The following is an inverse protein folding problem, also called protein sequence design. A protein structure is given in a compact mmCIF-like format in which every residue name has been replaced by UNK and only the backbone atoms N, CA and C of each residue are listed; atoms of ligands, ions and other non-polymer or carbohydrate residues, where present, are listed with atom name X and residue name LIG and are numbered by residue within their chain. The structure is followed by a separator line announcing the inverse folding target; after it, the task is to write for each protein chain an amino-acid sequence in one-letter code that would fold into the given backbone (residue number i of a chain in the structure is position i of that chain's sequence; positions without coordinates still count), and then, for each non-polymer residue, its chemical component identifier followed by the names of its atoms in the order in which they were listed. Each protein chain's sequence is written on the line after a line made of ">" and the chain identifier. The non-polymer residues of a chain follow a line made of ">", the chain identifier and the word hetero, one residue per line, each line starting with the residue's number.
data_IF_703204887174
#
_entry.id   IF_703204887174
#
_cell.length_a   1.000
_cell.length_b   1.000
_cell.length_c   1.000
_cell.angle_alpha   90.00
_cell.angle_beta   90.00
_cell.angle_gamma   90.00
#
_symmetry.space_group_name_H-M   'P 1'
#
loop_
_entity.id
_entity.type
_entity.pdbx_description
1 polymer ?
#
# COMPACT_ATOMS: atom_id res chain seq x y z
N UNK A 1 -0.74 8.23 -20.97
CA UNK A 1 -1.87 9.01 -20.40
C UNK A 1 -2.48 10.06 -19.74
N UNK A 2 -3.56 10.73 -19.60
CA UNK A 2 -3.59 12.05 -18.42
C UNK A 2 -3.43 11.11 -16.93
N UNK A 3 -3.20 11.71 -16.25
CA UNK A 3 -3.07 11.56 -14.72
C UNK A 3 -5.35 11.31 -14.78
N UNK A 4 -5.11 10.65 -14.02
CA UNK A 4 -7.08 10.07 -14.37
C UNK A 4 -7.93 11.35 -13.77
N UNK A 5 -8.60 12.12 -14.71
CA UNK A 5 -9.40 13.34 -14.52
C UNK A 5 -10.07 13.65 -13.23
N UNK A 6 -10.51 12.60 -12.39
CA UNK A 6 -10.78 12.88 -10.95
C UNK A 6 -9.86 12.47 -9.52
N UNK A 7 -8.63 12.79 -9.78
CA UNK A 7 -7.82 13.07 -8.95
C UNK A 7 -7.62 14.37 -8.33
N UNK A 8 -8.55 15.20 -7.29
CA UNK A 8 -8.29 16.42 -7.15
C UNK A 8 -6.87 16.58 -6.14
N UNK A 9 -5.95 16.87 -6.87
CA UNK A 9 -4.47 17.40 -6.05
C UNK A 9 -4.62 17.82 -4.43
N UNK A 10 -5.55 18.40 -4.34
CA UNK A 10 -5.69 19.18 -3.26
C UNK A 10 -6.06 18.12 -2.07
N UNK A 11 -6.50 17.19 -2.76
CA UNK A 11 -6.83 15.83 -1.40
C UNK A 11 -6.10 14.68 -1.27
N UNK A 12 -4.77 14.83 -2.18
CA UNK A 12 -4.37 14.02 -1.86
C UNK A 12 -3.08 13.56 -0.48
N UNK A 13 -3.17 12.64 0.02
CA UNK A 13 -2.51 12.80 1.37
C UNK A 13 -0.83 11.41 1.23
N UNK A 14 0.27 12.08 0.84
CA UNK A 14 1.36 11.37 1.33
C UNK A 14 1.58 10.97 2.80
N UNK A 15 0.82 10.17 3.16
CA UNK A 15 0.67 9.59 4.64
C UNK A 15 1.31 8.00 5.02
N UNK A 16 1.83 7.53 4.12
CA UNK A 16 1.80 5.98 4.34
C UNK A 16 3.81 6.16 3.99
N UNK A 17 4.32 5.21 5.06
CA UNK A 17 5.57 4.53 5.07
C UNK A 17 5.34 3.38 4.15
N UNK A 18 6.86 3.03 3.72
CA UNK A 18 6.99 2.14 3.13
C UNK A 18 8.18 0.84 3.75
N UNK A 19 7.71 -0.27 4.66
CA UNK A 19 9.15 -0.74 4.84
C UNK A 19 9.04 -2.15 4.73
N UNK A 20 10.07 -3.07 4.98
CA UNK A 20 10.22 -4.59 5.45
C UNK A 20 11.54 -4.74 4.28
N UNK A 21 11.12 -5.87 3.23
CA UNK A 21 11.76 -6.41 2.04
C UNK A 21 11.95 -5.57 1.23
N UNK A 22 13.21 -5.90 0.47
CA UNK A 22 13.61 -4.88 -0.89
C UNK A 22 13.98 -5.72 -2.13
N UNK A 23 12.96 -6.08 -2.59
CA UNK A 23 12.61 -6.87 -4.04
C UNK A 23 12.52 -5.69 -5.38
N UNK A 24 12.75 -6.07 -6.31
CA UNK A 24 12.69 -5.26 -7.35
C UNK A 24 11.21 -4.88 -7.63
N UNK A 25 9.87 -5.44 -6.94
CA UNK A 25 8.72 -4.74 -7.07
C UNK A 25 8.49 -3.98 -5.87
N UNK A 26 9.64 -3.58 -4.77
CA UNK A 26 9.30 -2.68 -3.63
C UNK A 26 8.35 -1.58 -4.43
N UNK A 27 6.90 -1.10 -3.73
CA UNK A 27 6.39 0.32 -3.80
C UNK A 27 7.52 1.30 -3.97
N UNK A 28 7.40 1.94 -4.73
CA UNK A 28 8.06 3.49 -4.53
C UNK A 28 7.24 4.12 -3.89
N UNK A 29 5.91 4.21 -3.10
CA UNK A 29 5.10 5.47 -2.64
C UNK A 29 3.99 4.97 -2.44
N UNK A 30 3.31 4.75 -1.07
CA UNK A 30 1.66 4.77 -1.04
C UNK A 30 0.88 6.53 -1.21
N UNK A 31 -0.42 6.86 -1.42
CA UNK A 31 -0.51 7.52 -1.14
C UNK A 31 -2.05 7.64 -0.98
N UNK A 32 -3.26 8.50 -0.51
CA UNK A 32 -4.36 8.26 -0.68
C UNK A 32 -5.39 9.54 -1.21
N UNK A 33 -6.46 9.80 -1.78
CA UNK A 33 -7.03 11.13 -2.38
C UNK A 33 -8.50 11.35 -0.49
N UNK A 34 -8.34 10.30 -0.04
CA UNK A 34 -9.36 10.16 1.21
C UNK A 34 -10.16 9.54 1.47
N UNK A 35 -10.61 8.76 0.12
CA UNK A 35 -11.40 7.92 -0.46
C UNK A 35 -10.43 5.79 -0.49
N UNK A 36 -9.76 6.25 -1.24
CA UNK A 36 -9.06 5.32 -2.13
C UNK A 36 -7.30 5.50 -1.70
N UNK A 37 -6.75 4.24 -1.90
CA UNK A 37 -5.16 3.89 -1.42
C UNK A 37 -4.78 3.97 -2.64
N UNK A 38 -3.53 4.64 -3.67
CA UNK A 38 -3.00 4.35 -4.10
C UNK A 38 -1.27 3.93 -3.89
N UNK A 39 -0.88 2.91 -4.29
CA UNK A 39 0.36 1.89 -4.21
C UNK A 39 0.95 2.14 -5.84
N UNK A 40 2.02 3.02 -5.74
CA UNK A 40 3.02 2.90 -7.20
C UNK A 40 3.72 1.96 -6.77
N UNK A 41 4.35 1.00 -7.75
CA UNK A 41 5.03 0.29 -7.92
C UNK A 41 6.45 1.12 -9.06
N UNK A 42 7.51 0.52 -9.52
CA UNK A 42 8.50 0.93 -10.31
C UNK A 42 7.59 0.57 -11.42
N UNK A 43 7.97 1.14 -12.88
CA UNK A 43 7.66 0.57 -14.13
C UNK A 43 7.17 -0.50 -14.40
N UNK A 44 8.13 -1.03 -14.33
CA UNK A 44 8.56 -2.60 -14.69
C UNK A 44 7.70 -3.72 -14.09
N UNK A 45 7.03 -3.62 -12.91
CA UNK A 45 6.25 -4.50 -12.17
C UNK A 45 4.87 -5.25 -13.06
N UNK A 46 4.87 -4.48 -14.06
CA UNK A 46 3.71 -5.25 -15.10
C UNK A 46 4.28 -6.41 -15.40
N UNK A 47 5.51 -6.93 -15.74
CA UNK A 47 6.55 -8.17 -16.20
C UNK A 47 7.09 -9.09 -15.03
N UNK A 48 6.46 -8.70 -14.19
CA UNK A 48 7.03 -9.74 -13.33
C UNK A 48 5.52 -10.28 -12.76
N UNK A 49 5.51 -10.94 -11.73
CA UNK A 49 4.42 -11.62 -10.58
C UNK A 49 3.78 -10.45 -9.50
N UNK A 50 2.76 -10.11 -9.36
CA UNK A 50 2.12 -9.26 -8.87
C UNK A 50 1.78 -9.88 -7.66
N UNK A 51 2.08 -8.95 -6.57
CA UNK A 51 2.24 -9.92 -5.13
C UNK A 51 0.88 -9.65 -4.73
N UNK A 52 0.35 -10.01 -3.67
CA UNK A 52 -0.92 -10.12 -3.34
C UNK A 52 -1.01 -9.12 -2.21
N UNK A 53 -2.08 -8.22 -1.85
CA UNK A 53 -2.10 -7.40 -0.63
C UNK A 53 -3.11 -7.33 0.21
N UNK A 54 -2.87 -7.75 1.47
CA UNK A 54 -3.32 -7.95 2.86
C UNK A 54 -3.45 -6.43 3.64
N UNK A 55 -4.34 -6.22 3.77
CA UNK A 55 -4.99 -5.47 4.77
C UNK A 55 -4.51 -5.54 6.39
N UNK A 56 -3.83 -5.41 6.89
CA UNK A 56 -3.45 -6.13 8.51
C UNK A 56 -4.89 -5.03 9.15
N UNK A 57 -5.65 -6.23 9.53
CA UNK A 57 -7.13 -6.03 11.03
C UNK A 57 -6.01 -5.63 12.61
N UNK A 58 -6.51 -4.98 13.51
CA UNK A 58 -6.63 -4.56 14.52
C UNK A 58 -5.94 -5.56 15.38
N UNK A 59 -6.23 -7.07 15.00
CA UNK A 59 -5.71 -8.24 16.05
C UNK A 59 -4.57 -8.93 15.26
N UNK A 60 -3.52 -8.12 14.23
CA UNK A 60 -2.59 -8.46 13.16
C UNK A 60 -2.92 -9.28 12.38
N UNK A 61 -4.06 -9.69 12.25
CA UNK A 61 -4.65 -10.80 11.04
C UNK A 61 -4.53 -9.84 9.44
N UNK A 62 -4.13 -10.58 8.73
CA UNK A 62 -3.87 -10.16 7.69
C UNK A 62 -5.02 -10.50 6.65
N UNK A 63 -6.00 -9.15 5.99
CA UNK A 63 -7.33 -9.97 5.25
C UNK A 63 -6.79 -9.55 3.70
N UNK A 64 -6.95 -10.93 2.58
CA UNK A 64 -6.54 -10.27 1.27
C UNK A 64 -7.96 -9.12 0.93
N UNK A 65 -7.72 -7.88 0.64
CA UNK A 65 -8.57 -7.10 0.07
C UNK A 65 -8.37 -7.47 -1.85
N UNK A 66 -9.39 -7.15 -2.11
CA UNK A 66 -9.92 -6.58 -3.39
C UNK A 66 -9.10 -4.89 -3.90
N UNK A 67 -8.58 -5.36 -4.99
CA UNK A 67 -7.71 -3.88 -5.32
C UNK A 67 -7.86 -4.24 -6.94
N UNK A 68 -7.48 -3.35 -7.83
CA UNK A 68 -7.64 -2.57 -9.42
C UNK A 68 -6.22 -2.22 -9.17
N UNK A 69 -5.40 -3.24 -10.53
CA UNK A 69 -3.85 -2.82 -11.17
C UNK A 69 -4.69 -2.48 -11.95
N UNK A 70 -3.78 -0.73 -12.10
CA UNK A 70 -3.71 0.29 -13.20
C UNK A 70 -2.05 0.12 -13.10
N UNK A 71 -1.30 -0.30 -14.24
CA UNK A 71 0.06 0.42 -14.36
C UNK A 71 0.77 2.02 -13.93
N UNK A 72 1.42 1.91 -13.32
CA UNK A 72 2.13 1.04 -12.38
C UNK A 72 1.61 1.10 -11.18
N UNK A 73 0.13 1.23 -10.48
CA UNK A 73 -0.87 1.31 -9.87
C UNK A 73 -1.26 0.05 -8.98
N UNK A 74 -1.52 -0.13 -7.73
CA UNK A 74 -2.51 -0.76 -7.21
C UNK A 74 -3.70 0.35 -6.36
N UNK A 75 -5.00 0.58 -7.01
CA UNK A 75 -5.75 1.19 -6.66
C UNK A 75 -6.69 0.27 -5.37
N UNK A 76 -6.89 0.44 -4.14
CA UNK A 76 -7.99 0.13 -3.84
C UNK A 76 -9.00 0.95 -2.58
N UNK A 77 -9.96 0.78 -3.08
CA UNK A 77 -10.98 1.16 -2.74
C UNK A 77 -11.43 1.22 -1.31
N UNK A 78 -10.60 1.13 -0.67
CA UNK A 78 -10.68 1.80 0.91
C UNK A 78 -9.58 2.18 1.34
N UNK A 79 -9.65 2.76 2.40
CA UNK A 79 -8.80 3.09 2.97
C UNK A 79 -7.86 2.12 4.51
N UNK A 80 -6.96 2.56 5.01
CA UNK A 80 -6.10 0.85 5.79
C UNK A 80 -5.44 1.92 6.43
N UNK A 81 -4.93 1.20 7.90
CA UNK A 81 -3.86 1.53 8.57
C UNK A 81 -2.75 1.03 8.51
N UNK A 82 -2.59 -0.23 8.28
CA UNK A 82 -1.57 -0.91 7.58
C UNK A 82 -1.81 -1.99 6.26
N UNK A 83 -0.89 -2.12 5.63
CA UNK A 83 -1.06 -3.43 4.84
C UNK A 83 0.18 -4.00 4.42
N UNK A 84 0.47 -5.21 3.96
CA UNK A 84 1.10 -5.83 3.35
C UNK A 84 0.91 -6.64 2.27
N UNK A 85 2.15 -6.41 1.25
CA UNK A 85 2.46 -7.65 0.31
C UNK A 85 2.90 -7.93 0.48
N UNK A 86 2.86 -9.82 -0.25
CA UNK A 86 3.68 -10.59 0.25
C UNK A 86 3.87 -11.15 -1.11
N UNK A 87 5.04 -11.72 -1.53
CA UNK A 87 5.65 -12.50 -2.62
C UNK A 87 6.57 -13.70 -2.15
N UNK A 88 6.21 -15.22 -2.70
CA UNK A 88 7.54 -16.20 -2.73
C UNK A 88 6.66 -17.27 -1.85
N UNK A 89 6.03 -17.30 -0.92
CA UNK A 89 5.08 -18.12 -0.02
C UNK A 89 5.88 -17.61 1.32
N UNK A 90 6.24 -19.00 2.13
CA UNK A 90 6.73 -19.65 3.75
C UNK A 90 8.12 -18.08 3.73
N UNK A 91 9.14 -18.16 2.94
CA UNK A 91 9.99 -17.44 2.78
C UNK A 91 10.24 -16.24 2.06
N UNK A 92 8.46 -15.88 1.73
CA UNK A 92 8.61 -14.37 0.34
C UNK A 92 8.79 -13.22 1.28
N UNK A 93 9.32 -12.46 0.27
CA UNK A 93 9.57 -11.04 0.28
C UNK A 93 7.98 -10.41 1.02
N UNK A 94 8.24 -9.68 2.36
CA UNK A 94 6.93 -9.21 2.71
C UNK A 94 7.70 -7.66 2.91
N UNK A 95 6.76 -6.65 2.17
CA UNK A 95 6.74 -5.45 2.40
C UNK A 95 5.74 -4.61 2.65
N UNK A 96 5.89 -3.87 3.77
CA UNK A 96 5.06 -3.05 4.78
C UNK A 96 4.67 -1.71 4.70
N UNK A 97 3.38 -1.50 4.02
CA UNK A 97 2.76 0.02 3.84
C UNK A 97 1.82 0.61 5.30
N UNK A 98 2.32 1.08 5.70
CA UNK A 98 1.52 2.19 7.02
C UNK A 98 1.54 3.56 7.34
N UNK A 99 0.73 3.90 7.80
CA UNK A 99 0.27 5.26 7.93
C UNK A 99 0.66 5.94 8.89
N UNK A 100 1.06 6.88 8.62
CA UNK A 100 2.48 8.01 9.14
C UNK A 100 1.63 8.44 10.43
N UNK A 101 0.03 8.77 9.82
CA UNK A 101 -0.70 9.76 11.21
C UNK A 101 -1.27 9.14 12.22
N UNK A 102 -1.42 7.76 11.86
CA UNK A 102 -1.91 7.40 13.29
C UNK A 102 -1.10 7.04 14.41
N UNK A 103 0.04 7.24 14.98
CA UNK A 103 1.12 7.02 15.63
C UNK A 103 0.64 8.49 17.03
N UNK A 104 -0.26 9.26 16.62
CA UNK A 104 -0.87 10.12 17.43
C UNK A 104 -1.34 9.53 18.84
N UNK A 105 -1.74 8.59 18.34
CA UNK A 105 -3.39 7.99 19.67
C UNK A 105 -2.39 6.59 20.49
N UNK A 106 -1.43 6.19 20.28
CA UNK A 106 -1.04 4.96 21.08
C UNK A 106 -0.02 4.82 21.89
N UNK A 107 -0.19 5.40 22.96
CA UNK A 107 0.47 4.58 24.41
C UNK A 107 1.79 4.77 24.41
N UNK A 108 2.26 6.18 24.90
CA UNK A 108 4.21 6.27 26.01
C UNK A 108 3.46 5.31 27.08
N UNK A 109 3.99 3.59 26.34
CA UNK A 109 4.56 2.80 27.98
C UNK A 109 5.59 3.31 28.26
N UNK A 110 4.96 3.50 29.67
CA UNK A 110 5.93 3.28 30.87
C UNK A 110 6.70 2.64 30.89
#
# INVERSE_FOLDING_TARGET
>A
APVDAGLSLEKIRFRYAVSGSNPPWKPLRAFDDGEKVYIQFPPGIAQGELPPLFVIGAQGDGQLVNYRFRAPYYIVDRLFGAAELRLGGDKGDVVRIERTDGVSGGTRRK
#
